data_IF_090388394981
#
_entry.id   IF_090388394981
#
_cell.length_a   1.000
_cell.length_b   1.000
_cell.length_c   1.000
_cell.angle_alpha   90.00
_cell.angle_beta   90.00
_cell.angle_gamma   90.00
#
_symmetry.space_group_name_H-M   'P 1'
#
loop_
_entity.id
_entity.type
_entity.pdbx_description
1 polymer ?
#
# COMPACT_ATOMS: atom_id res chain seq x y z
N UNK A 1 57.63 41.66 50.09
CA UNK A 1 58.08 40.71 49.73
C UNK A 1 57.73 39.65 49.26
N UNK A 2 56.34 39.23 48.05
CA UNK A 2 55.50 38.56 48.31
C UNK A 2 56.13 36.95 47.94
N UNK A 3 55.44 35.91 48.43
CA UNK A 3 55.39 34.79 48.12
C UNK A 3 54.45 33.96 48.42
N UNK A 4 53.65 34.13 47.55
CA UNK A 4 52.10 32.93 47.47
C UNK A 4 52.75 31.83 47.57
N UNK A 5 52.84 30.24 47.93
CA UNK A 5 52.77 29.41 47.72
C UNK A 5 51.51 28.65 47.58
N UNK A 6 50.92 28.55 46.48
CA UNK A 6 50.45 27.30 46.04
C UNK A 6 49.55 26.51 46.91
N UNK A 7 48.22 27.21 47.35
CA UNK A 7 46.68 26.44 47.16
C UNK A 7 46.54 25.13 45.98
N UNK A 8 46.75 23.86 46.38
CA UNK A 8 46.82 23.16 46.09
C UNK A 8 44.77 22.94 45.45
N UNK A 9 44.29 23.81 44.63
CA UNK A 9 43.02 23.36 43.97
C UNK A 9 43.22 22.20 43.20
N UNK A 10 42.83 20.55 44.17
CA UNK A 10 42.44 20.11 43.41
C UNK A 10 41.19 20.52 42.43
N UNK A 11 41.65 20.78 41.14
CA UNK A 11 40.69 20.55 40.46
C UNK A 11 40.03 19.48 40.07
N UNK A 12 39.03 19.08 41.15
CA UNK A 12 37.81 17.93 40.70
C UNK A 12 37.34 18.48 39.63
N UNK A 13 37.69 17.68 38.40
CA UNK A 13 37.20 17.88 37.11
C UNK A 13 36.08 16.86 37.33
N UNK A 14 34.89 17.72 37.65
CA UNK A 14 33.49 17.26 37.65
C UNK A 14 33.47 16.31 36.52
N UNK A 15 33.24 14.98 36.56
CA UNK A 15 33.33 14.07 36.29
C UNK A 15 31.72 14.16 35.39
N UNK A 16 31.78 14.18 34.24
CA UNK A 16 30.26 14.45 33.84
C UNK A 16 29.28 13.10 34.23
N UNK A 17 28.44 12.97 35.22
CA UNK A 17 27.73 11.70 35.35
C UNK A 17 27.09 11.00 33.63
N UNK A 18 27.33 10.76 33.53
CA UNK A 18 26.75 10.19 31.67
C UNK A 18 25.30 9.23 32.13
N UNK A 19 25.35 8.89 33.19
CA UNK A 19 23.73 7.76 33.69
C UNK A 19 22.62 8.75 33.62
N UNK A 20 22.57 9.67 33.79
CA UNK A 20 20.85 10.24 33.85
C UNK A 20 20.86 10.92 31.91
N UNK A 21 22.20 10.77 31.37
CA UNK A 21 21.91 11.20 29.96
C UNK A 21 21.86 10.24 29.23
N UNK A 22 22.29 8.95 29.75
CA UNK A 22 21.99 7.95 28.69
C UNK A 22 20.37 7.76 29.18
N UNK A 23 19.71 7.57 30.37
CA UNK A 23 18.64 6.78 30.29
C UNK A 23 17.40 7.83 29.45
N UNK A 24 17.89 9.54 29.79
CA UNK A 24 17.02 10.19 28.21
C UNK A 24 17.19 9.74 27.08
N UNK A 25 18.26 9.33 26.59
CA UNK A 25 18.49 8.86 24.99
C UNK A 25 18.04 7.65 25.09
N UNK A 26 17.59 6.18 25.90
CA UNK A 26 17.09 5.07 25.98
C UNK A 26 15.42 5.43 25.92
N UNK A 27 15.04 5.95 26.92
CA UNK A 27 13.71 6.43 26.85
C UNK A 27 13.30 7.13 25.65
N UNK A 28 14.22 7.67 24.85
CA UNK A 28 13.56 8.53 23.59
C UNK A 28 13.72 7.42 22.25
N UNK A 29 14.68 6.73 22.57
CA UNK A 29 14.73 5.45 21.75
C UNK A 29 13.45 4.33 22.04
N UNK A 30 13.13 4.23 22.89
CA UNK A 30 11.87 3.13 23.54
C UNK A 30 10.11 3.97 22.84
N UNK A 31 10.79 5.10 23.01
CA UNK A 31 9.49 5.70 22.15
C UNK A 31 9.30 6.12 20.68
N UNK A 32 10.77 6.20 20.55
CA UNK A 32 10.06 6.07 18.67
C UNK A 32 10.03 5.00 17.96
N UNK A 33 10.45 3.83 18.89
CA UNK A 33 10.21 1.98 18.84
C UNK A 33 8.73 2.16 18.67
N UNK A 34 8.24 1.86 20.15
CA UNK A 34 6.96 1.97 20.45
C UNK A 34 5.90 3.01 19.68
N UNK A 35 6.04 4.16 19.29
CA UNK A 35 5.61 4.90 18.59
C UNK A 35 5.63 4.79 17.29
N UNK A 36 6.33 4.51 16.33
CA UNK A 36 7.07 3.64 15.27
C UNK A 36 5.37 2.57 14.84
N UNK A 37 4.31 3.53 14.53
CA UNK A 37 3.31 2.47 13.95
C UNK A 37 3.99 2.91 12.54
N UNK A 38 4.08 1.72 11.97
CA UNK A 38 4.10 1.25 10.70
C UNK A 38 2.57 1.80 9.73
N UNK A 39 2.84 2.69 9.27
CA UNK A 39 1.61 3.17 8.78
C UNK A 39 1.28 2.12 6.95
N UNK A 40 0.60 0.80 7.71
CA UNK A 40 0.23 0.30 6.23
C UNK A 40 -0.93 0.82 6.04
N UNK A 41 -1.00 1.47 4.65
CA UNK A 41 -2.20 1.74 3.81
C UNK A 41 -2.95 1.38 3.82
N UNK A 42 -4.22 1.65 4.49
CA UNK A 42 -5.59 1.19 4.99
C UNK A 42 -5.79 0.80 3.05
N UNK A 43 -5.43 -0.37 2.42
CA UNK A 43 -6.17 -0.98 1.44
C UNK A 43 -6.70 -2.64 1.67
N UNK A 44 -7.82 -2.48 2.55
CA UNK A 44 -8.92 -3.13 2.79
C UNK A 44 -8.52 -4.35 3.80
N UNK A 45 -9.10 -4.48 4.50
CA UNK A 45 -9.08 -5.74 6.20
C UNK A 45 -10.09 -7.40 5.05
N UNK A 46 -8.42 -7.82 5.01
CA UNK A 46 -8.74 -9.09 4.13
C UNK A 46 -8.14 -9.76 5.32
N UNK A 47 -8.55 -10.75 5.91
CA UNK A 47 -8.68 -11.63 7.23
C UNK A 47 -8.01 -12.91 6.29
N UNK A 48 -6.57 -12.98 6.52
CA UNK A 48 -5.38 -13.99 5.38
C UNK A 48 -5.02 -14.71 6.83
N UNK A 49 -5.41 -16.40 7.07
CA UNK A 49 -4.79 -17.27 7.74
C UNK A 49 -3.51 -17.17 7.40
N UNK A 50 -2.24 -17.05 7.86
CA UNK A 50 -0.76 -17.01 8.13
C UNK A 50 -0.79 -18.80 7.21
N UNK A 51 -0.33 -19.15 5.86
CA UNK A 51 0.53 -19.95 5.16
C UNK A 51 1.75 -19.79 4.92
N UNK A 52 2.94 -20.35 5.64
CA UNK A 52 4.26 -20.15 4.77
C UNK A 52 3.84 -21.31 3.78
N UNK A 53 4.09 -20.58 2.65
CA UNK A 53 4.55 -20.93 1.62
C UNK A 53 3.84 -20.58 0.04
N UNK A 54 3.41 -20.01 -0.21
CA UNK A 54 2.71 -19.31 -1.34
C UNK A 54 3.63 -18.42 -2.22
N UNK A 55 4.35 -19.45 -3.30
CA UNK A 55 5.22 -18.85 -3.74
C UNK A 55 4.07 -18.22 -4.64
N UNK A 56 4.63 -16.68 -4.58
CA UNK A 56 4.10 -15.57 -5.21
C UNK A 56 3.83 -16.12 -6.61
N UNK A 57 2.79 -16.71 -7.37
CA UNK A 57 2.34 -16.79 -8.75
C UNK A 57 1.89 -15.62 -8.57
N UNK A 58 2.57 -14.63 -9.89
CA UNK A 58 1.72 -13.06 -10.29
C UNK A 58 0.81 -13.65 -10.61
N UNK A 59 -0.36 -13.01 -9.56
CA UNK A 59 -1.87 -13.41 -9.88
C UNK A 59 -1.98 -12.41 -11.28
N UNK A 60 -2.23 -13.07 -12.47
CA UNK A 60 -2.65 -12.30 -13.75
C UNK A 60 -3.88 -11.73 -13.72
N UNK A 61 -4.05 -10.56 -13.46
CA UNK A 61 -4.61 -9.38 -13.30
C UNK A 61 -5.98 -9.73 -14.57
N UNK A 62 -7.19 -9.18 -14.05
CA UNK A 62 -8.29 -9.30 -15.42
C UNK A 62 -8.00 -7.73 -15.96
N UNK A 63 -7.22 -7.41 -16.51
CA UNK A 63 -7.66 -5.75 -17.21
C UNK A 63 -8.59 -5.25 -17.96
N UNK A 64 -9.21 -4.75 -18.07
CA UNK A 64 -10.29 -3.89 -18.70
C UNK A 64 -9.95 -2.40 -19.18
N UNK A 65 -9.71 -2.29 -20.36
CA UNK A 65 -9.81 -0.70 -20.44
C UNK A 65 -11.20 -0.34 -21.01
N UNK A 66 -11.50 0.98 -21.12
CA UNK A 66 -12.28 1.84 -21.43
C UNK A 66 -11.73 3.01 -22.28
N UNK A 67 -12.04 2.82 -23.64
CA UNK A 67 -11.44 3.98 -24.48
C UNK A 67 -12.75 5.06 -24.28
N UNK A 68 -12.08 6.09 -25.44
CA UNK A 68 -12.46 7.64 -25.48
C UNK A 68 -14.46 7.28 -26.11
N UNK A 69 -14.60 6.35 -26.80
CA UNK A 69 -15.47 6.18 -27.49
C UNK A 69 -16.30 5.22 -26.60
N UNK A 70 -16.30 4.77 -25.10
CA UNK A 70 -16.64 3.74 -24.42
C UNK A 70 -17.22 2.62 -25.17
N UNK A 71 -16.20 2.20 -25.58
CA UNK A 71 -15.95 0.74 -26.32
C UNK A 71 -14.96 0.08 -25.03
N UNK A 72 -15.32 -0.91 -24.81
CA UNK A 72 -15.15 -2.12 -23.61
C UNK A 72 -14.20 -2.51 -24.52
N UNK A 73 -12.40 -2.92 -23.50
CA UNK A 73 -12.05 -4.35 -23.87
C UNK A 73 -11.43 -4.88 -22.71
N UNK A 74 -11.31 -6.47 -22.91
CA UNK A 74 -11.01 -7.09 -22.02
C UNK A 74 -9.52 -7.97 -22.70
N UNK A 75 -8.63 -7.86 -22.51
CA UNK A 75 -7.28 -8.99 -23.09
C UNK A 75 -7.61 -8.39 -24.51
N UNK A 76 -7.51 -7.43 -24.65
CA UNK A 76 -7.47 -6.70 -26.10
C UNK A 76 -8.35 -7.04 -27.24
N UNK A 77 -9.71 -7.69 -26.75
CA UNK A 77 -10.98 -7.98 -27.38
C UNK A 77 -12.36 -7.13 -26.87
N UNK A 78 -12.73 -6.29 -27.85
CA UNK A 78 -13.58 -5.57 -27.60
C UNK A 78 -15.09 -6.01 -27.36
N UNK A 79 -15.69 -5.94 -26.34
CA UNK A 79 -15.99 -6.68 -25.33
C UNK A 79 -18.07 -5.97 -25.30
N UNK A 80 -18.92 -6.53 -25.75
CA UNK A 80 -20.63 -5.71 -25.31
C UNK A 80 -20.67 -5.42 -24.11
N UNK A 81 -21.20 -4.58 -23.82
CA UNK A 81 -21.60 -4.26 -22.14
C UNK A 81 -22.01 -5.75 -21.38
N UNK A 82 -22.98 -5.73 -21.85
CA UNK A 82 -23.42 -7.05 -21.20
C UNK A 82 -23.14 -8.40 -21.42
N UNK A 83 -22.19 -8.53 -22.34
CA UNK A 83 -21.22 -9.42 -22.29
C UNK A 83 -19.65 -9.54 -21.02
N UNK A 84 -19.60 -8.42 -20.57
CA UNK A 84 -18.23 -7.71 -19.58
C UNK A 84 -18.55 -8.81 -18.28
N UNK A 85 -19.70 -9.20 -17.60
CA UNK A 85 -19.81 -10.03 -16.55
C UNK A 85 -19.01 -11.27 -16.56
N UNK A 86 -20.03 -12.18 -18.06
CA UNK A 86 -19.53 -13.69 -18.18
C UNK A 86 -18.32 -13.17 -18.58
N UNK A 87 -17.35 -12.82 -19.15
CA UNK A 87 -16.02 -12.33 -19.56
C UNK A 87 -15.26 -12.91 -18.51
N UNK A 88 -15.70 -11.91 -17.14
CA UNK A 88 -15.14 -11.45 -16.36
C UNK A 88 -14.85 -12.68 -15.11
N UNK A 89 -16.32 -13.41 -14.99
CA UNK A 89 -16.86 -14.55 -14.30
C UNK A 89 -15.54 -15.57 -14.99
N UNK A 90 -15.27 -16.17 -16.28
CA UNK A 90 -14.47 -16.60 -16.76
C UNK A 90 -13.67 -16.90 -16.45
N UNK A 91 -12.83 -15.54 -16.37
CA UNK A 91 -11.58 -15.18 -16.24
C UNK A 91 -11.02 -14.98 -14.87
N UNK A 92 -12.17 -15.12 -13.84
CA UNK A 92 -11.78 -15.09 -12.71
C UNK A 92 -11.93 -17.14 -12.00
N UNK A 93 -12.86 -17.21 -12.41
CA UNK A 93 -12.84 -18.70 -12.64
C UNK A 93 -11.45 -19.62 -12.67
N UNK A 94 -10.79 -18.63 -13.76
CA UNK A 94 -9.09 -18.97 -14.54
C UNK A 94 -8.18 -19.08 -13.54
N UNK A 95 -8.30 -17.87 -13.11
CA UNK A 95 -7.54 -17.29 -11.80
C UNK A 95 -8.26 -16.43 -10.59
N UNK A 96 -8.45 -17.16 -9.36
CA UNK A 96 -9.16 -17.00 -8.47
C UNK A 96 -8.77 -16.07 -7.58
N UNK A 97 -7.34 -15.79 -7.38
CA UNK A 97 -6.01 -14.44 -6.72
C UNK A 97 -6.20 -13.15 -7.84
N UNK A 98 -6.89 -13.48 -8.96
CA UNK A 98 -6.75 -12.25 -10.07
C UNK A 98 -7.60 -10.92 -9.39
N UNK A 99 -7.18 -9.87 -9.75
CA UNK A 99 -8.25 -8.05 -9.28
C UNK A 99 -8.35 -8.54 -10.52
N UNK A 100 -9.50 -7.28 -10.84
CA UNK A 100 -9.76 -6.39 -11.74
C UNK A 100 -9.47 -4.91 -11.81
N UNK A 101 -8.49 -4.72 -12.99
CA UNK A 101 -8.12 -3.67 -13.23
C UNK A 101 -8.60 -3.28 -14.14
N UNK A 102 -9.54 -1.31 -14.26
CA UNK A 102 -9.84 -0.93 -14.80
C UNK A 102 -9.41 0.14 -15.37
N UNK A 103 -9.25 0.49 -16.96
CA UNK A 103 -8.01 1.47 -17.42
C UNK A 103 -8.92 2.30 -17.85
N UNK A 104 -9.31 3.68 -17.26
CA UNK A 104 -10.25 4.14 -18.23
C UNK A 104 -9.47 5.42 -18.41
N UNK A 105 -10.06 5.65 -20.17
CA UNK A 105 -9.72 7.08 -20.74
C UNK A 105 -10.28 8.27 -20.15
N UNK A 106 -9.82 9.50 -20.23
CA UNK A 106 -10.07 10.16 -19.36
C UNK A 106 -11.41 10.78 -20.04
N UNK A 107 -12.03 10.85 -21.26
CA UNK A 107 -13.01 10.92 -22.02
C UNK A 107 -14.06 9.76 -21.86
N UNK A 108 -14.03 8.57 -21.26
CA UNK A 108 -14.81 7.87 -20.90
C UNK A 108 -15.96 8.28 -20.01
N UNK A 109 -16.83 7.94 -20.21
CA UNK A 109 -18.48 7.96 -19.18
C UNK A 109 -18.72 7.09 -17.78
N UNK A 110 -18.62 8.32 -17.30
CA UNK A 110 -18.47 7.36 -15.88
C UNK A 110 -19.52 6.57 -15.12
N UNK A 111 -20.59 6.86 -16.40
CA UNK A 111 -21.72 4.84 -16.38
C UNK A 111 -21.06 4.02 -17.14
N UNK A 112 -20.48 3.97 -17.90
CA UNK A 112 -19.41 2.86 -18.76
C UNK A 112 -18.68 2.35 -17.46
N UNK A 113 -17.94 3.00 -16.39
CA UNK A 113 -17.14 2.87 -15.50
C UNK A 113 -18.02 1.98 -14.54
N UNK A 114 -18.80 2.81 -14.18
CA UNK A 114 -19.72 1.91 -12.90
C UNK A 114 -20.24 0.70 -13.89
N UNK A 115 -20.84 0.30 -14.70
CA UNK A 115 -20.93 -1.09 -15.76
C UNK A 115 -20.23 -1.88 -15.04
N UNK A 116 -18.98 -1.41 -15.46
CA UNK A 116 -17.51 -2.35 -15.50
C UNK A 116 -17.58 -3.01 -13.47
N UNK A 117 -17.42 -1.86 -12.92
CA UNK A 117 -17.14 -2.25 -11.79
C UNK A 117 -18.08 -3.24 -11.48
N UNK A 118 -19.59 -2.74 -11.56
CA UNK A 118 -20.69 -3.67 -10.80
C UNK A 118 -20.89 -5.07 -11.62
N UNK A 119 -20.53 -4.73 -13.43
CA UNK A 119 -20.22 -6.42 -13.50
C UNK A 119 -19.20 -6.72 -12.62
N UNK A 120 -17.64 -6.62 -12.14
CA UNK A 120 -17.09 -7.06 -11.17
C UNK A 120 -17.18 -7.82 -9.63
N UNK A 121 -17.93 -6.64 -9.38
CA UNK A 121 -18.90 -7.43 -8.22
C UNK A 121 -19.89 -8.48 -8.45
N UNK A 122 -20.71 -8.44 -8.98
CA UNK A 122 -21.45 -9.17 -9.63
C UNK A 122 -20.43 -11.10 -10.02
N UNK A 123 -19.49 -10.67 -10.66
CA UNK A 123 -18.33 -11.55 -11.36
C UNK A 123 -17.91 -12.66 -9.98
N UNK A 124 -18.37 -11.84 -9.05
CA UNK A 124 -17.55 -12.12 -7.36
C UNK A 124 -15.93 -11.77 -7.18
N UNK A 125 -15.70 -10.95 -8.09
CA UNK A 125 -14.49 -9.87 -7.53
C UNK A 125 -14.49 -8.75 -7.20
N UNK A 126 -14.38 -8.36 -5.88
CA UNK A 126 -14.02 -7.35 -4.80
C UNK A 126 -13.15 -6.57 -5.15
N UNK A 127 -11.79 -7.28 -5.42
CA UNK A 127 -10.28 -6.60 -5.41
C UNK A 127 -10.47 -5.91 -6.82
N UNK A 128 -11.09 -4.62 -6.77
CA UNK A 128 -11.12 -3.58 -8.12
C UNK A 128 -10.36 -2.35 -7.99
N UNK A 129 -9.64 -2.00 -8.69
CA UNK A 129 -8.66 -1.07 -8.63
C UNK A 129 -8.86 -0.37 -9.94
N UNK A 130 -8.74 0.92 -10.27
CA UNK A 130 -9.11 1.86 -11.47
C UNK A 130 -8.16 2.99 -11.77
N UNK A 131 -7.21 2.80 -12.66
CA UNK A 131 -6.29 3.62 -13.18
C UNK A 131 -6.81 4.49 -14.18
N UNK A 132 -6.91 5.78 -14.06
CA UNK A 132 -6.90 6.35 -15.32
C UNK A 132 -5.99 6.68 -16.18
N UNK A 133 -5.74 6.30 -17.60
CA UNK A 133 -4.77 6.23 -18.35
C UNK A 133 -4.55 8.79 -18.75
N UNK A 134 -3.52 8.68 -18.14
CA UNK A 134 -2.83 9.90 -18.28
C UNK A 134 -2.34 10.27 -19.80
N UNK A 135 -2.92 10.68 -20.87
CA UNK A 135 -2.44 11.41 -22.28
C UNK A 135 -1.46 12.68 -21.32
#
# INVERSE_FOLDING_TARGET
MRKNLFQYVEEEEAEINLTPMLDVVFIMLIFFIVTASFVKESGLDVNRPDAPTAVKKESANILVAIGASNEIWISGRRIDPRAVRANIERMHAENPEGAVIIQADKKAFTETLVLVMDSARQAGVFNVSIAAETD
#
